data_IF_861889480328
#
_entry.id   IF_861889480328
#
_cell.length_a   1.000
_cell.length_b   1.000
_cell.length_c   1.000
_cell.angle_alpha   90.00
_cell.angle_beta   90.00
_cell.angle_gamma   90.00
#
_symmetry.space_group_name_H-M   'P 1'
#
loop_
_entity.id
_entity.type
_entity.pdbx_description
1 polymer ?
#
# COMPACT_ATOMS: atom_id res chain seq x y z
N UNK A 1 -29.29 -36.44 1.32
CA UNK A 1 -27.71 -36.45 1.65
C UNK A 1 -27.35 -35.53 2.20
N UNK A 2 -26.37 -36.35 3.53
CA UNK A 2 -25.87 -35.05 4.64
C UNK A 2 -24.07 -34.75 4.17
N UNK A 3 -23.91 -33.10 4.14
CA UNK A 3 -23.26 -32.62 3.48
C UNK A 3 -22.10 -32.55 5.06
N UNK A 4 -21.44 -32.98 5.28
CA UNK A 4 -20.60 -33.02 6.31
C UNK A 4 -19.45 -31.91 6.16
N UNK A 5 -19.61 -30.46 6.72
CA UNK A 5 -18.65 -29.18 6.78
C UNK A 5 -17.37 -29.49 7.99
N UNK A 6 -15.97 -29.51 7.28
CA UNK A 6 -14.98 -29.59 8.28
C UNK A 6 -14.70 -28.74 9.75
N UNK A 7 -14.31 -29.00 10.80
CA UNK A 7 -14.49 -28.22 11.57
C UNK A 7 -13.59 -26.95 11.33
N UNK A 8 -13.97 -25.41 12.75
CA UNK A 8 -13.16 -24.84 12.32
C UNK A 8 -11.87 -24.35 12.18
N UNK A 9 -11.16 -25.64 12.77
CA UNK A 9 -9.65 -25.37 12.44
C UNK A 9 -9.16 -26.04 11.22
N UNK A 10 -10.01 -26.97 10.61
CA UNK A 10 -9.97 -27.06 9.39
C UNK A 10 -9.77 -26.39 8.49
N UNK A 11 -10.96 -25.72 8.75
CA UNK A 11 -11.70 -24.66 7.75
C UNK A 11 -10.52 -23.72 7.47
N UNK A 12 -9.96 -23.02 8.54
CA UNK A 12 -8.91 -22.11 9.17
C UNK A 12 -7.54 -22.37 7.93
N UNK A 13 -7.11 -23.70 8.41
CA UNK A 13 -6.19 -24.55 7.65
C UNK A 13 -6.00 -24.28 5.84
N UNK A 14 -7.38 -24.16 5.57
CA UNK A 14 -7.65 -24.72 4.26
C UNK A 14 -7.38 -23.13 3.78
N UNK A 15 -8.20 -22.31 4.32
CA UNK A 15 -8.40 -20.77 3.99
C UNK A 15 -6.70 -20.32 4.00
N UNK A 16 -5.71 -20.37 5.02
CA UNK A 16 -4.13 -20.17 5.55
C UNK A 16 -3.47 -20.56 3.93
N UNK A 17 -3.81 -22.12 4.09
CA UNK A 17 -3.44 -22.84 2.55
C UNK A 17 -3.29 -21.88 1.30
N UNK A 18 -4.70 -21.66 1.08
CA UNK A 18 -4.87 -21.14 -0.37
C UNK A 18 -5.05 -19.34 -0.64
N UNK A 19 -4.86 -18.94 0.77
CA UNK A 19 -4.41 -17.57 0.78
C UNK A 19 -2.88 -17.15 0.61
N UNK A 20 -2.30 -17.87 1.30
CA UNK A 20 -0.81 -18.11 0.85
C UNK A 20 -0.40 -18.06 -0.33
N UNK A 21 -1.18 -19.72 -0.81
CA UNK A 21 -0.99 -19.99 -2.11
C UNK A 21 -0.83 -18.81 -3.44
N UNK A 22 -2.51 -18.08 -3.21
CA UNK A 22 -2.47 -16.81 -3.75
C UNK A 22 -1.30 -15.23 -3.90
N UNK A 23 -1.32 -15.25 -2.46
CA UNK A 23 -0.20 -14.27 -1.99
C UNK A 23 1.48 -15.02 -3.05
N UNK A 24 1.71 -15.42 -3.00
CA UNK A 24 2.67 -16.22 -3.94
C UNK A 24 2.74 -15.87 -4.86
N UNK A 25 1.16 -16.63 -5.90
CA UNK A 25 1.58 -15.99 -7.16
C UNK A 25 1.25 -14.51 -7.57
N UNK A 26 0.58 -13.60 -6.53
CA UNK A 26 0.48 -11.92 -6.83
C UNK A 26 1.62 -11.67 -7.00
N UNK A 27 2.62 -12.13 -5.88
CA UNK A 27 4.14 -11.56 -5.34
C UNK A 27 4.96 -11.78 -6.54
N UNK A 28 4.74 -12.76 -7.67
CA UNK A 28 5.34 -13.37 -8.89
C UNK A 28 4.73 -12.32 -9.76
N UNK A 29 3.56 -12.50 -9.96
CA UNK A 29 2.93 -11.31 -11.12
C UNK A 29 3.54 -9.86 -10.53
N UNK A 30 3.81 -9.38 -9.18
CA UNK A 30 4.65 -8.04 -9.34
C UNK A 30 5.50 -7.78 -10.12
N UNK A 31 6.13 -8.77 -10.51
CA UNK A 31 7.60 -9.12 -11.06
C UNK A 31 7.38 -8.24 -12.74
N UNK A 32 6.29 -8.72 -12.72
CA UNK A 32 6.08 -8.01 -14.39
C UNK A 32 5.05 -6.62 -14.50
N UNK A 33 4.93 -6.29 -13.24
CA UNK A 33 4.28 -4.24 -13.35
C UNK A 33 4.87 -3.70 -14.38
N UNK A 34 4.22 -3.08 -14.91
CA UNK A 34 4.31 -2.04 -15.52
C UNK A 34 5.76 -0.88 -15.40
N UNK A 35 6.35 -0.53 -16.26
CA UNK A 35 7.32 0.45 -15.94
C UNK A 35 6.55 1.80 -16.06
N UNK A 36 6.40 2.49 -15.36
CA UNK A 36 6.29 3.96 -15.44
C UNK A 36 7.41 5.39 -15.18
N UNK A 37 7.74 6.24 -15.99
CA UNK A 37 8.50 6.77 -15.42
C UNK A 37 8.25 8.10 -14.26
N UNK A 38 9.57 8.44 -13.70
CA UNK A 38 9.22 8.91 -12.70
C UNK A 38 8.53 10.20 -12.78
N UNK A 39 8.02 10.65 -11.29
CA UNK A 39 7.74 12.11 -11.46
C UNK A 39 8.70 13.15 -11.54
N UNK A 40 8.18 14.30 -11.96
CA UNK A 40 9.22 15.16 -12.26
C UNK A 40 8.53 16.83 -11.63
N UNK A 41 7.15 16.30 -10.76
CA UNK A 41 6.92 17.79 -10.41
C UNK A 41 7.78 18.34 -9.57
N UNK A 42 8.74 17.42 -8.56
CA UNK A 42 9.55 17.95 -7.54
C UNK A 42 10.84 17.55 -7.90
N UNK A 43 11.71 18.02 -7.46
CA UNK A 43 13.20 17.38 -7.25
C UNK A 43 13.24 16.86 -5.60
N UNK A 44 13.16 15.40 -5.52
CA UNK A 44 13.57 14.55 -4.34
C UNK A 44 14.23 14.76 -3.43
N UNK A 45 15.94 15.07 -4.23
CA UNK A 45 16.94 15.29 -3.68
C UNK A 45 16.93 16.74 -2.63
N UNK A 46 15.87 17.48 -2.86
CA UNK A 46 15.73 18.29 -2.12
C UNK A 46 15.09 18.42 -0.24
N UNK A 47 14.76 16.84 -0.43
CA UNK A 47 13.39 16.71 0.59
C UNK A 47 14.20 15.07 1.56
N UNK A 48 14.26 14.98 2.61
CA UNK A 48 14.62 14.08 3.32
C UNK A 48 13.93 12.96 2.85
N UNK A 49 14.66 11.54 2.68
CA UNK A 49 14.31 10.47 2.22
C UNK A 49 13.85 8.99 3.40
N UNK A 50 13.60 9.58 4.60
CA UNK A 50 13.08 8.81 5.87
C UNK A 50 11.51 8.67 5.48
N UNK A 51 11.02 9.10 4.62
CA UNK A 51 9.77 8.43 4.47
C UNK A 51 9.48 7.16 3.64
N UNK A 52 11.00 6.55 2.96
CA UNK A 52 11.09 5.51 2.21
C UNK A 52 11.28 3.97 3.14
N UNK A 53 11.72 4.48 4.49
CA UNK A 53 12.32 3.80 5.84
C UNK A 53 10.85 2.72 6.24
N UNK A 54 11.42 1.76 6.73
CA UNK A 54 10.22 1.46 7.73
C UNK A 54 10.34 1.79 8.50
N UNK A 55 9.32 1.68 9.53
CA UNK A 55 8.80 2.35 11.15
C UNK A 55 9.90 2.19 12.07
N UNK A 56 10.34 0.79 12.30
CA UNK A 56 11.03 1.00 12.91
C UNK A 56 12.68 1.47 12.52
N UNK A 57 12.85 1.12 11.25
CA UNK A 57 14.39 2.06 10.76
C UNK A 57 14.21 3.80 10.83
N UNK A 58 13.48 4.15 11.53
CA UNK A 58 13.20 5.72 12.01
C UNK A 58 12.53 6.33 10.97
N UNK A 59 11.17 5.56 10.54
CA UNK A 59 10.53 6.89 9.27
C UNK A 59 9.84 8.06 9.92
N UNK A 60 9.91 8.81 8.98
CA UNK A 60 9.29 10.43 9.52
C UNK A 60 8.39 10.35 8.16
N UNK A 61 7.16 11.08 8.57
CA UNK A 61 6.04 11.46 7.08
C UNK A 61 6.42 11.86 6.26
N UNK A 62 6.61 11.88 5.16
CA UNK A 62 6.69 12.86 3.87
C UNK A 62 6.75 14.29 4.10
N UNK A 63 7.19 15.14 3.66
CA UNK A 63 6.59 16.40 3.47
C UNK A 63 5.42 16.64 2.17
N UNK A 64 4.39 17.45 2.54
CA UNK A 64 3.54 17.80 1.75
C UNK A 64 3.44 17.70 -0.15
N UNK A 65 4.89 18.22 -0.44
CA UNK A 65 5.02 18.42 -1.35
C UNK A 65 5.09 17.13 -2.08
N UNK A 66 5.79 16.57 -1.41
CA UNK A 66 6.16 14.67 -2.29
C UNK A 66 4.89 13.75 -2.16
N UNK A 67 4.29 13.97 -1.22
CA UNK A 67 3.02 13.62 -0.98
C UNK A 67 2.26 14.15 -2.14
N UNK A 68 1.66 15.11 -2.28
CA UNK A 68 1.24 15.85 -3.51
C UNK A 68 1.63 16.03 -5.12
N UNK A 69 2.95 15.36 -5.28
CA UNK A 69 3.41 14.75 -6.63
C UNK A 69 3.05 13.46 -6.97
N UNK A 70 3.50 13.00 -5.54
CA UNK A 70 3.09 10.79 -6.03
C UNK A 70 1.82 10.87 -5.84
N UNK A 71 0.73 11.57 -5.05
CA UNK A 71 -0.42 10.98 -5.45
C UNK A 71 -0.77 11.73 -7.09
N UNK A 72 -0.33 12.78 -7.29
CA UNK A 72 -0.86 13.54 -8.84
C UNK A 72 -0.47 12.67 -9.91
N UNK A 73 0.97 11.99 -9.97
CA UNK A 73 1.70 11.36 -10.72
C UNK A 73 1.16 10.29 -10.80
N UNK A 74 0.53 9.48 -9.69
CA UNK A 74 -0.29 8.15 -9.24
C UNK A 74 -1.86 8.69 -10.25
N UNK A 75 -2.43 9.20 -10.26
CA UNK A 75 -3.69 9.45 -10.63
C UNK A 75 -3.44 10.21 -12.10
N UNK A 76 -2.51 10.79 -12.89
CA UNK A 76 -1.95 11.11 -14.10
C UNK A 76 -2.15 9.63 -14.77
N UNK A 77 -1.74 8.68 -14.09
CA UNK A 77 -1.45 7.49 -14.88
C UNK A 77 -2.46 6.25 -14.73
N UNK A 78 -3.12 6.48 -13.84
CA UNK A 78 -4.45 5.49 -13.64
C UNK A 78 -5.65 6.60 -13.12
N UNK A 79 -5.90 6.72 -14.68
CA UNK A 79 -7.54 7.18 -14.38
C UNK A 79 -7.95 7.02 -13.43
N UNK A 80 -8.92 5.72 -13.30
CA UNK A 80 -9.57 4.99 -12.53
C UNK A 80 -9.26 5.26 -10.93
N UNK A 81 -8.33 6.00 -10.66
CA UNK A 81 -8.03 6.75 -9.39
C UNK A 81 -8.08 8.14 -9.68
N UNK A 82 -8.76 9.13 -10.89
CA UNK A 82 -8.19 10.09 -10.55
C UNK A 82 -8.65 11.38 -10.07
N UNK A 83 -9.71 11.30 -8.98
CA UNK A 83 -10.10 11.80 -8.45
C UNK A 83 -9.36 11.60 -6.38
N UNK A 84 -9.71 12.69 -6.00
CA UNK A 84 -9.13 11.85 -4.09
C UNK A 84 -9.89 11.02 -4.09
N UNK A 85 -11.50 11.15 -4.36
CA UNK A 85 -12.57 10.13 -3.22
C UNK A 85 -12.09 8.84 -3.63
N UNK A 86 -11.48 8.66 -4.92
CA UNK A 86 -11.01 7.28 -5.40
C UNK A 86 -9.66 6.75 -4.78
N UNK A 87 -8.99 7.51 -4.82
CA UNK A 87 -7.71 7.31 -4.32
C UNK A 87 -7.75 7.49 -2.43
N UNK A 88 -8.82 7.85 -2.29
CA UNK A 88 -9.12 7.64 -0.39
C UNK A 88 -9.87 6.15 -0.69
N UNK A 89 -10.89 5.96 -1.02
CA UNK A 89 -11.32 4.64 -1.13
C UNK A 89 -10.12 3.26 -1.86
N UNK A 90 -9.44 3.73 -2.27
CA UNK A 90 -8.27 2.90 -2.64
C UNK A 90 -6.76 2.52 -1.83
N UNK A 91 -6.70 3.26 -0.95
CA UNK A 91 -6.33 3.57 0.37
C UNK A 91 -6.44 3.38 1.83
N UNK A 92 -8.08 2.94 1.35
CA UNK A 92 -8.47 2.24 2.69
C UNK A 92 -9.37 3.50 3.65
N UNK A 93 -9.34 4.97 3.10
CA UNK A 93 -9.60 6.06 3.59
C UNK A 93 -11.40 6.37 3.93
N UNK A 94 -11.71 6.72 4.88
CA UNK A 94 -12.94 7.16 4.90
C UNK A 94 -13.77 8.35 3.97
N UNK A 95 -12.73 9.40 3.46
CA UNK A 95 -12.98 10.55 3.45
C UNK A 95 -11.82 11.14 2.36
N UNK A 96 -12.35 11.65 1.41
CA UNK A 96 -11.29 12.77 0.06
C UNK A 96 -10.89 13.82 1.13
N UNK A 97 -11.45 14.07 1.80
CA UNK A 97 -10.71 14.85 2.31
C UNK A 97 -9.51 14.90 3.52
N UNK A 98 -9.25 13.56 4.07
CA UNK A 98 -7.97 13.43 4.21
C UNK A 98 -7.19 12.88 3.07
N UNK A 99 -7.44 12.56 2.26
CA UNK A 99 -6.38 12.97 0.74
C UNK A 99 -5.85 14.21 1.18
N UNK A 100 -6.69 15.50 0.35
CA UNK A 100 -6.34 16.65 0.82
C UNK A 100 -5.27 17.06 1.77
N UNK A 101 -5.82 16.83 3.18
CA UNK A 101 -5.50 17.18 4.35
C UNK A 101 -3.53 16.83 4.27
N UNK A 102 -3.54 15.62 3.57
CA UNK A 102 -2.19 15.16 3.36
C UNK A 102 -1.78 16.20 2.74
N UNK A 103 -1.96 16.48 1.52
CA UNK A 103 -1.31 16.78 0.49
C UNK A 103 -1.17 18.41 0.56
N UNK A 104 -1.92 19.32 1.48
CA UNK A 104 -1.55 20.43 1.94
C UNK A 104 -0.89 20.63 3.25
N UNK A 105 -0.53 19.26 3.90
CA UNK A 105 -0.09 19.56 5.01
C UNK A 105 -0.64 19.56 6.26
N UNK A 106 -1.60 19.53 6.57
CA UNK A 106 -2.34 19.68 8.02
C UNK A 106 -2.64 18.82 8.64
N UNK A 107 -2.51 17.40 8.19
CA UNK A 107 -2.45 16.21 8.67
C UNK A 107 -1.67 15.50 8.20
N UNK A 108 -0.33 14.88 8.73
CA UNK A 108 0.55 13.71 8.73
C UNK A 108 0.02 12.44 8.64
N UNK A 109 0.57 12.34 6.95
CA UNK A 109 -0.27 10.97 6.87
C UNK A 109 0.39 9.54 7.78
N UNK A 110 -0.51 8.75 7.80
CA UNK A 110 0.31 7.38 8.79
C UNK A 110 0.85 6.61 8.10
N UNK A 111 1.95 6.01 8.77
CA UNK A 111 2.96 5.47 8.44
C UNK A 111 2.40 4.39 7.48
N UNK A 112 0.93 3.54 7.84
CA UNK A 112 0.83 2.29 7.13
C UNK A 112 -0.25 2.59 5.74
N UNK A 113 -0.98 3.64 5.92
CA UNK A 113 -1.45 4.31 4.87
C UNK A 113 -0.06 5.06 3.71
N UNK A 114 0.88 5.53 4.25
CA UNK A 114 2.06 5.92 3.23
C UNK A 114 2.84 4.71 3.11
N UNK A 115 3.12 3.73 3.90
CA UNK A 115 3.49 2.51 3.21
C UNK A 115 3.15 1.69 2.22
N UNK A 116 1.91 1.38 2.09
CA UNK A 116 0.81 0.60 1.15
C UNK A 116 1.09 1.39 -0.57
N UNK A 117 0.85 3.15 -0.07
CA UNK A 117 0.60 3.44 -1.65
C UNK A 117 2.17 3.24 -2.36
N UNK A 118 3.27 3.49 -1.34
CA UNK A 118 4.70 2.94 -1.85
C UNK A 118 5.18 1.73 -2.24
N UNK A 119 4.69 0.61 -1.25
CA UNK A 119 4.31 -1.01 -1.95
C UNK A 119 3.55 -0.83 -3.44
N UNK A 120 2.25 -0.64 -3.59
CA UNK A 120 1.81 -0.24 -4.58
C UNK A 120 2.11 0.64 -6.10
N UNK A 121 2.63 1.64 -6.02
CA UNK A 121 3.78 2.26 -6.77
C UNK A 121 5.42 1.89 -6.72
N UNK A 122 5.56 0.80 -6.12
CA UNK A 122 7.14 -0.14 -6.38
C UNK A 122 8.19 0.74 -5.83
N UNK A 123 8.19 1.76 -5.18
CA UNK A 123 9.04 2.33 -4.27
C UNK A 123 10.06 1.92 -3.47
N UNK A 124 8.91 0.84 -2.92
CA UNK A 124 9.46 -0.10 -1.60
C UNK A 124 9.02 -1.52 -1.46
N UNK A 125 9.76 -2.30 -1.37
CA UNK A 125 9.71 -3.65 -1.22
C UNK A 125 7.94 -4.09 -0.28
N UNK A 126 7.50 -5.33 -0.72
CA UNK A 126 6.43 -5.34 0.24
C UNK A 126 7.04 -6.58 1.57
N UNK A 127 6.79 -6.10 2.70
CA UNK A 127 7.16 -6.73 3.82
C UNK A 127 5.76 -8.40 3.96
N UNK A 128 6.79 -9.16 3.73
CA UNK A 128 6.04 -10.13 4.15
C UNK A 128 6.49 -10.59 5.54
N UNK A 129 5.31 -11.03 6.35
CA UNK A 129 5.33 -11.34 7.77
C UNK A 129 5.39 -12.67 7.97
N UNK A 130 6.95 -13.53 8.97
CA UNK A 130 6.90 -14.67 8.88
C UNK A 130 5.71 -15.11 9.65
N UNK A 131 5.42 -16.00 9.84
CA UNK A 131 4.06 -16.92 10.68
C UNK A 131 4.87 -17.53 11.56
N UNK A 132 5.20 -17.14 12.96
CA UNK A 132 5.77 -17.87 13.82
C UNK A 132 5.21 -19.04 13.94
N UNK A 133 3.66 -19.51 14.60
CA UNK A 133 3.10 -20.46 14.20
C UNK A 133 1.69 -20.44 13.82
N UNK A 134 0.74 -21.62 13.43
CA UNK A 134 -0.61 -21.82 13.30
C UNK A 134 -1.03 -21.97 14.29
N UNK A 135 -1.96 -20.85 14.86
CA UNK A 135 -2.11 -21.26 16.29
C UNK A 135 -4.17 -21.18 16.13
N UNK A 136 -4.87 -21.30 15.37
CA UNK A 136 -5.93 -21.40 15.12
C UNK A 136 -6.55 -22.58 15.27
#
# INVERSE_FOLDING_TARGET
MVIELPDIATQQAMIFEEGTKAAIAQLKANLDAPRVSPQTEVDESQYPRTHLLREREGWEAPHPDIIAAYFRHFQAHFKEYGTDAKLADLLGLSTNRRVRAFKEGSTPVPYGVWRHFLVMTGRVPQDVIPVLAFMA
#
